data_IF_608452280139
#
_entry.id   IF_608452280139
#
_cell.length_a   1.000
_cell.length_b   1.000
_cell.length_c   1.000
_cell.angle_alpha   90.00
_cell.angle_beta   90.00
_cell.angle_gamma   90.00
#
_symmetry.space_group_name_H-M   'P 1'
#
loop_
_entity.id
_entity.type
_entity.pdbx_description
1 polymer ?
#
# COMPACT_ATOMS: atom_id res chain seq x y z
N UNK A 1 -10.15 21.61 -20.31
CA UNK A 1 -10.83 20.77 -21.29
C UNK A 1 -11.26 19.32 -20.72
N UNK A 2 -12.60 19.45 -21.00
CA UNK A 2 -13.12 18.74 -19.87
C UNK A 2 -13.96 17.39 -21.11
N UNK A 3 -12.85 16.64 -21.36
CA UNK A 3 -12.84 15.35 -21.59
C UNK A 3 -14.06 14.51 -20.99
N UNK A 4 -15.50 14.17 -22.06
CA UNK A 4 -16.43 13.34 -21.88
C UNK A 4 -15.92 11.92 -20.57
N UNK A 5 -16.98 12.02 -19.83
CA UNK A 5 -16.86 10.55 -18.53
C UNK A 5 -16.82 9.44 -19.56
N UNK A 6 -17.02 9.09 -20.88
CA UNK A 6 -16.74 7.91 -21.69
C UNK A 6 -15.28 7.28 -21.26
N UNK A 7 -15.70 5.94 -20.72
CA UNK A 7 -14.67 5.57 -20.32
C UNK A 7 -14.47 4.30 -21.88
N UNK A 8 -13.56 5.05 -22.16
CA UNK A 8 -12.85 4.41 -23.52
C UNK A 8 -11.48 3.40 -23.37
N UNK A 9 -10.77 3.78 -22.61
CA UNK A 9 -9.63 3.33 -22.23
C UNK A 9 -9.38 1.94 -21.20
N UNK A 10 -8.76 0.92 -21.96
CA UNK A 10 -8.92 -0.82 -21.29
C UNK A 10 -8.12 0.03 -19.47
N UNK A 11 -8.36 -1.38 -18.54
CA UNK A 11 -7.86 -0.58 -17.29
C UNK A 11 -6.01 -0.60 -17.24
N UNK A 12 -5.37 -0.07 -16.66
CA UNK A 12 -4.30 -0.27 -16.49
C UNK A 12 -4.17 -1.61 -15.22
N UNK A 13 -2.88 -1.79 -15.57
CA UNK A 13 -2.10 -3.23 -14.45
C UNK A 13 -2.73 -2.91 -12.84
N UNK A 14 -2.16 -1.17 -12.64
CA UNK A 14 -2.07 -0.68 -11.23
C UNK A 14 -4.04 -0.63 -10.81
N UNK A 15 -4.56 -0.11 -11.91
CA UNK A 15 -5.74 -0.31 -10.99
C UNK A 15 -6.50 -1.37 -10.93
N UNK A 16 -5.80 -2.41 -12.33
CA UNK A 16 -6.26 -4.05 -11.82
C UNK A 16 -6.38 -4.90 -10.60
N UNK A 17 -4.46 -4.27 -10.19
CA UNK A 17 -3.93 -4.82 -8.94
C UNK A 17 -4.69 -4.22 -7.54
N UNK A 18 -5.15 -2.94 -8.12
CA UNK A 18 -5.78 -2.18 -6.60
C UNK A 18 -7.36 -2.01 -6.61
N UNK A 19 -7.55 -2.70 -7.08
CA UNK A 19 -9.10 -3.62 -7.30
C UNK A 19 -8.97 -5.09 -6.68
N UNK A 20 -7.88 -5.50 -6.62
CA UNK A 20 -7.81 -7.06 -6.63
C UNK A 20 -7.70 -6.99 -4.87
N UNK A 21 -6.89 -5.59 -4.14
CA UNK A 21 -6.50 -6.24 -2.92
C UNK A 21 -7.79 -5.15 -2.21
N UNK A 22 -8.86 -4.43 -3.30
CA UNK A 22 -9.84 -4.35 -2.35
C UNK A 22 -10.73 -5.31 -2.60
N UNK A 23 -10.69 -6.81 -3.05
CA UNK A 23 -11.16 -7.69 -3.14
C UNK A 23 -12.45 -7.88 -4.15
N UNK A 24 -12.44 -7.08 -5.48
CA UNK A 24 -13.21 -7.03 -6.75
C UNK A 24 -12.14 -7.75 -7.85
N UNK A 25 -12.83 -8.67 -7.85
CA UNK A 25 -12.53 -10.00 -9.17
C UNK A 25 -13.54 -10.30 -10.10
N UNK A 26 -13.37 -10.42 -11.08
CA UNK A 26 -14.54 -11.39 -11.74
C UNK A 26 -14.64 -12.47 -11.43
N UNK A 27 -15.53 -12.70 -10.83
CA UNK A 27 -16.44 -14.46 -10.24
C UNK A 27 -17.68 -14.24 -10.69
N UNK A 28 -17.51 -15.61 -11.64
CA UNK A 28 -18.94 -16.18 -11.52
C UNK A 28 -19.18 -17.16 -10.31
N UNK A 29 -20.36 -17.19 -10.05
CA UNK A 29 -20.88 -17.84 -8.74
C UNK A 29 -21.05 -19.15 -9.27
N UNK A 30 -21.84 -19.41 -10.39
CA UNK A 30 -22.23 -20.15 -11.23
C UNK A 30 -21.89 -21.26 -11.19
N UNK A 31 -20.03 -21.13 -11.91
CA UNK A 31 -18.76 -22.09 -11.87
C UNK A 31 -18.46 -22.65 -10.28
N UNK A 32 -18.49 -21.93 -9.20
CA UNK A 32 -18.83 -22.34 -8.16
C UNK A 32 -19.45 -23.09 -7.62
N UNK A 33 -20.82 -22.77 -7.64
CA UNK A 33 -21.69 -23.99 -7.66
C UNK A 33 -22.19 -24.78 -8.09
N UNK A 34 -21.59 -25.34 -9.53
CA UNK A 34 -21.85 -26.06 -10.42
C UNK A 34 -20.62 -27.20 -9.96
N UNK A 35 -19.12 -26.81 -9.78
CA UNK A 35 -18.14 -27.59 -9.22
C UNK A 35 -18.49 -28.22 -8.17
N UNK A 36 -19.00 -27.48 -6.84
CA UNK A 36 -19.51 -28.48 -5.65
C UNK A 36 -20.56 -29.56 -5.87
N UNK A 37 -21.19 -28.81 -7.04
CA UNK A 37 -22.80 -29.90 -7.26
C UNK A 37 -21.79 -31.02 -7.49
N UNK A 38 -21.12 -31.06 -8.41
CA UNK A 38 -20.53 -32.24 -9.39
C UNK A 38 -19.97 -33.07 -8.37
N UNK A 39 -18.77 -32.62 -7.56
CA UNK A 39 -17.63 -33.30 -6.35
C UNK A 39 -18.55 -33.86 -5.87
N UNK A 40 -19.83 -32.92 -4.93
CA UNK A 40 -20.71 -33.75 -3.46
C UNK A 40 -21.23 -34.78 -4.34
N UNK A 41 -21.98 -34.98 -5.69
CA UNK A 41 -22.84 -35.45 -6.21
C UNK A 41 -22.51 -36.83 -6.63
N UNK A 42 -21.31 -36.50 -7.19
CA UNK A 42 -20.36 -37.92 -7.63
C UNK A 42 -19.92 -38.53 -6.29
N UNK A 43 -19.43 -37.85 -5.32
CA UNK A 43 -18.36 -38.54 -4.41
C UNK A 43 -19.92 -39.58 -3.37
N UNK A 44 -21.20 -38.48 -2.99
CA UNK A 44 -22.42 -39.70 -2.75
C UNK A 44 -22.55 -40.56 -3.47
N UNK A 45 -22.73 -40.65 -5.30
CA UNK A 45 -23.31 -41.74 -5.85
C UNK A 45 -21.67 -42.83 -5.48
N UNK A 46 -20.59 -42.94 -5.61
CA UNK A 46 -19.55 -43.29 -5.37
C UNK A 46 -19.79 -44.08 -4.12
N UNK A 47 -20.04 -43.21 -3.15
CA UNK A 47 -20.20 -43.60 -1.57
C UNK A 47 -21.63 -44.54 -1.60
N UNK A 48 -22.47 -44.17 -2.25
CA UNK A 48 -23.98 -44.65 -2.54
C UNK A 48 -24.02 -46.23 -1.60
N UNK A 49 -23.51 -47.22 -2.26
CA UNK A 49 -23.38 -48.68 -1.83
C UNK A 49 -23.21 -48.57 -0.40
N UNK A 50 -21.73 -48.15 -0.48
CA UNK A 50 -21.30 -48.32 1.19
C UNK A 50 -21.99 -47.73 2.05
N UNK A 51 -22.71 -46.16 1.87
CA UNK A 51 -24.13 -45.55 2.69
C UNK A 51 -25.11 -46.45 3.10
N UNK A 52 -25.47 -47.45 2.19
CA UNK A 52 -26.68 -48.05 2.24
C UNK A 52 -26.22 -49.00 3.05
N UNK A 53 -25.46 -49.93 3.00
CA UNK A 53 -24.68 -50.56 3.89
C UNK A 53 -24.97 -50.03 5.73
N UNK A 54 -23.88 -49.36 5.77
CA UNK A 54 -23.54 -48.87 6.93
C UNK A 54 -25.23 -48.39 7.33
N UNK A 55 -26.03 -47.92 6.65
CA UNK A 55 -27.46 -47.24 7.01
C UNK A 55 -28.31 -48.52 7.25
N UNK A 56 -28.10 -49.82 6.16
CA UNK A 56 -28.97 -50.69 6.80
C UNK A 56 -28.42 -51.85 8.50
N UNK A 57 -27.09 -51.60 8.63
CA UNK A 57 -26.46 -51.94 9.63
C UNK A 57 -26.87 -51.16 10.88
N UNK A 58 -26.57 -50.04 10.36
CA UNK A 58 -27.64 -49.00 11.83
C UNK A 58 -29.18 -49.63 12.41
N UNK A 59 -29.54 -49.64 11.45
CA UNK A 59 -31.46 -50.04 10.95
C UNK A 59 -31.42 -51.50 12.15
N UNK A 60 -30.41 -52.46 12.04
CA UNK A 60 -30.31 -53.92 12.38
C UNK A 60 -29.66 -53.80 14.14
N UNK A 61 -28.72 -53.13 13.95
CA UNK A 61 -28.04 -52.72 15.55
C UNK A 61 -28.55 -53.04 16.55
N UNK A 62 -30.15 -52.27 16.70
CA UNK A 62 -30.79 -51.76 18.28
C UNK A 62 -30.95 -53.44 18.52
N UNK A 63 -31.59 -54.29 17.12
CA UNK A 63 -32.14 -55.47 17.00
C UNK A 63 -31.21 -57.18 17.62
N UNK A 64 -29.81 -56.47 17.18
CA UNK A 64 -28.93 -57.57 17.94
C UNK A 64 -28.17 -57.21 19.17
N UNK A 65 -28.55 -55.62 20.16
CA UNK A 65 -28.49 -55.77 21.21
C UNK A 65 -29.87 -55.83 21.90
N UNK A 66 -30.97 -56.99 21.44
CA UNK A 66 -31.80 -57.55 22.65
C UNK A 66 -31.56 -58.04 23.50
N UNK A 67 -32.06 -57.83 24.86
CA UNK A 67 -31.85 -58.75 25.97
C UNK A 67 -30.25 -58.03 26.91
N UNK A 68 -29.79 -57.03 26.22
CA UNK A 68 -28.35 -55.68 26.90
C UNK A 68 -29.33 -55.06 27.66
N UNK A 69 -28.77 -54.10 29.06
CA UNK A 69 -29.53 -53.22 29.47
C UNK A 69 -29.34 -52.20 28.59
N UNK A 70 -30.44 -51.56 28.80
CA UNK A 70 -30.93 -50.28 28.10
C UNK A 70 -30.01 -49.28 27.83
N UNK A 71 -29.44 -48.75 29.03
CA UNK A 71 -28.41 -47.62 28.92
C UNK A 71 -27.27 -47.87 28.04
N UNK A 72 -26.78 -49.38 27.87
CA UNK A 72 -25.68 -49.75 27.35
C UNK A 72 -25.72 -49.76 26.21
N UNK A 73 -27.17 -50.64 25.26
CA UNK A 73 -27.50 -50.30 23.97
C UNK A 73 -28.23 -49.41 23.41
N UNK A 74 -28.47 -48.44 24.20
CA UNK A 74 -28.70 -47.02 23.61
C UNK A 74 -27.67 -46.43 23.45
N UNK A 75 -26.36 -46.08 24.26
CA UNK A 75 -24.79 -45.37 24.17
C UNK A 75 -24.17 -46.06 23.03
N UNK A 76 -24.33 -47.68 22.83
CA UNK A 76 -23.35 -48.24 21.59
C UNK A 76 -24.16 -47.62 20.30
N UNK A 77 -25.43 -47.74 19.68
CA UNK A 77 -26.76 -47.42 18.57
C UNK A 77 -26.10 -45.99 18.96
N UNK A 78 -25.96 -44.86 19.73
CA UNK A 78 -25.83 -43.75 19.39
C UNK A 78 -24.91 -43.31 19.10
N UNK A 79 -23.66 -43.63 19.38
CA UNK A 79 -22.38 -43.83 19.11
C UNK A 79 -21.93 -44.41 17.59
N UNK A 80 -22.54 -45.45 17.66
CA UNK A 80 -22.45 -45.59 16.00
C UNK A 80 -22.91 -44.66 14.66
N UNK A 81 -24.51 -44.23 15.40
CA UNK A 81 -25.26 -43.55 14.45
C UNK A 81 -24.46 -41.81 14.53
N UNK A 82 -23.99 -41.47 15.58
CA UNK A 82 -23.15 -40.28 15.80
C UNK A 82 -21.89 -40.06 14.78
N UNK A 83 -21.35 -41.46 14.84
CA UNK A 83 -19.99 -41.45 14.25
C UNK A 83 -20.31 -41.93 12.56
N UNK A 84 -21.07 -42.58 12.02
CA UNK A 84 -21.67 -42.46 10.33
C UNK A 84 -21.89 -40.91 10.38
N UNK A 85 -22.94 -40.40 10.75
CA UNK A 85 -23.47 -38.84 10.95
C UNK A 85 -22.15 -37.76 10.37
N UNK A 86 -21.64 -37.96 11.33
CA UNK A 86 -20.48 -36.98 11.21
C UNK A 86 -19.45 -36.92 10.13
N UNK A 87 -19.31 -38.34 9.85
CA UNK A 87 -18.26 -39.03 9.29
C UNK A 87 -18.62 -38.42 8.17
N UNK A 88 -19.76 -39.06 7.08
CA UNK A 88 -20.50 -38.46 6.35
C UNK A 88 -20.69 -36.86 5.87
N UNK A 89 -21.15 -35.98 6.97
CA UNK A 89 -21.19 -34.89 7.49
C UNK A 89 -20.01 -34.20 6.76
N UNK A 90 -18.68 -34.42 7.45
CA UNK A 90 -17.27 -33.67 8.19
C UNK A 90 -16.72 -33.88 6.50
N UNK A 91 -16.79 -34.86 5.99
CA UNK A 91 -16.43 -35.62 4.52
C UNK A 91 -17.41 -34.72 3.69
N UNK A 92 -18.68 -34.63 3.48
CA UNK A 92 -19.24 -33.21 2.18
C UNK A 92 -18.86 -32.33 2.27
N UNK A 93 -19.41 -31.20 3.73
CA UNK A 93 -18.27 -29.97 3.99
C UNK A 93 -17.19 -30.30 3.83
N UNK A 94 -16.45 -31.00 4.37
CA UNK A 94 -14.91 -30.70 4.27
C UNK A 94 -14.44 -30.58 1.99
N UNK A 95 -15.58 -31.57 1.14
CA UNK A 95 -15.39 -31.49 0.20
C UNK A 95 -15.54 -29.99 -0.90
N UNK A 96 -16.87 -29.42 0.31
CA UNK A 96 -17.57 -28.61 -0.34
C UNK A 96 -16.82 -27.61 -0.41
N UNK A 97 -16.34 -27.09 0.70
CA UNK A 97 -14.97 -25.94 1.43
C UNK A 97 -13.90 -26.21 0.23
N UNK A 98 -13.34 -27.32 0.68
CA UNK A 98 -12.02 -27.58 -0.69
C UNK A 98 -12.66 -27.58 -2.10
N UNK A 99 -13.31 -27.74 -2.59
CA UNK A 99 -13.52 -27.37 -4.21
C UNK A 99 -14.33 -26.29 -4.19
N UNK A 100 -15.35 -25.27 -3.51
CA UNK A 100 -15.39 -23.47 -3.49
C UNK A 100 -13.86 -23.11 -3.55
N UNK A 101 -12.86 -23.49 -2.49
CA UNK A 101 -11.69 -22.63 -2.42
C UNK A 101 -10.49 -22.88 -3.73
N UNK A 102 -10.66 -24.57 -4.33
CA UNK A 102 -10.20 -24.66 -5.61
C UNK A 102 -11.06 -23.43 -6.63
N UNK A 103 -12.29 -23.63 -6.89
CA UNK A 103 -13.15 -22.48 -7.79
C UNK A 103 -12.62 -21.19 -8.08
N UNK A 104 -12.41 -20.88 -6.69
CA UNK A 104 -12.17 -19.46 -6.14
C UNK A 104 -10.61 -19.17 -6.85
N UNK A 105 -9.79 -20.52 -6.32
CA UNK A 105 -7.99 -20.08 -7.09
C UNK A 105 -8.42 -20.29 -8.48
N UNK A 106 -8.92 -20.79 -9.34
CA UNK A 106 -9.29 -21.53 -10.71
C UNK A 106 -9.87 -19.84 -11.21
N UNK A 107 -10.46 -19.08 -10.79
CA UNK A 107 -11.60 -17.73 -11.31
C UNK A 107 -10.10 -16.84 -11.80
N UNK A 108 -9.83 -16.51 -10.33
CA UNK A 108 -8.98 -15.64 -10.09
C UNK A 108 -7.66 -15.34 -9.28
N UNK A 109 -7.43 -16.63 -9.00
CA UNK A 109 -5.95 -17.12 -8.06
C UNK A 109 -6.21 -16.70 -6.77
N UNK A 110 -5.02 -17.13 -5.74
CA UNK A 110 -5.32 -16.06 -4.79
C UNK A 110 -4.84 -15.09 -4.81
N UNK A 111 -6.53 -14.97 -3.94
CA UNK A 111 -6.58 -13.63 -3.62
C UNK A 111 -6.43 -12.98 -1.78
N UNK A 112 -5.35 -12.48 -1.56
CA UNK A 112 -5.70 -11.64 -0.53
C UNK A 112 -6.08 -10.40 -0.09
N UNK A 113 -6.99 -10.28 0.78
CA UNK A 113 -7.54 -8.74 0.74
C UNK A 113 -8.18 -8.29 1.73
N UNK A 114 -6.92 -8.03 2.71
CA UNK A 114 -7.25 -7.67 3.94
C UNK A 114 -8.05 -6.09 4.28
N UNK A 115 -8.18 -5.43 3.11
CA UNK A 115 -8.68 -4.23 3.30
C UNK A 115 -10.19 -4.87 3.28
N UNK A 116 -10.76 -5.59 2.89
CA UNK A 116 -12.20 -6.25 2.44
C UNK A 116 -12.44 -6.97 4.14
N UNK A 117 -11.63 -7.29 5.06
CA UNK A 117 -11.78 -7.30 6.38
C UNK A 117 -12.48 -6.02 7.44
N UNK A 118 -12.26 -4.59 6.63
CA UNK A 118 -12.42 -3.57 7.47
C UNK A 118 -14.37 -3.39 7.10
N UNK A 119 -14.78 -3.47 7.93
CA UNK A 119 -16.41 -2.64 8.65
C UNK A 119 -16.54 -1.35 7.88
N UNK A 120 -16.99 -1.73 6.81
CA UNK A 120 -17.41 -0.55 5.85
C UNK A 120 -18.95 -0.63 5.89
N UNK A 121 -19.51 0.45 6.74
CA UNK A 121 -20.78 0.70 6.97
C UNK A 121 -21.51 1.12 5.96
N UNK A 122 -20.91 1.87 5.03
CA UNK A 122 -21.42 2.02 3.44
C UNK A 122 -21.67 1.23 3.03
N UNK A 123 -21.53 -0.29 3.47
CA UNK A 123 -22.23 -1.27 2.70
C UNK A 123 -23.20 -1.75 3.64
N UNK A 124 -23.57 -1.70 4.47
CA UNK A 124 -25.33 -1.76 5.15
C UNK A 124 -26.26 -1.11 4.49
N UNK A 125 -26.04 0.23 3.65
CA UNK A 125 -27.14 1.17 3.21
C UNK A 125 -27.70 0.15 2.31
N UNK A 126 -29.38 0.18 2.80
CA UNK A 126 -30.42 -0.75 2.09
C UNK A 126 -30.61 0.31 1.14
N UNK A 127 -30.48 1.58 0.79
CA UNK A 127 -30.75 2.18 -0.04
C UNK A 127 -29.64 1.99 -1.25
N UNK A 128 -28.65 1.77 -1.36
CA UNK A 128 -27.65 1.72 -2.22
C UNK A 128 -28.02 0.20 -2.71
N UNK A 129 -28.29 -0.52 -2.06
CA UNK A 129 -28.69 -2.72 -2.90
C UNK A 129 -29.66 -2.36 -3.25
N UNK A 130 -30.97 -1.56 -2.70
CA UNK A 130 -31.62 -1.48 -3.50
C UNK A 130 -31.44 -1.44 -5.06
N UNK A 131 -30.78 -0.19 -5.00
CA UNK A 131 -30.15 0.56 -6.65
C UNK A 131 -29.24 -0.65 -7.15
N UNK A 132 -28.55 -1.23 -6.53
CA UNK A 132 -27.80 -2.26 -7.34
C UNK A 132 -28.95 -3.07 -7.26
N UNK A 133 -29.73 -3.77 -7.19
CA UNK A 133 -30.83 -4.63 -7.46
C UNK A 133 -31.72 -4.01 -8.70
N UNK A 134 -31.85 -2.99 -9.23
CA UNK A 134 -32.55 -2.48 -10.52
C UNK A 134 -30.82 -1.90 -11.30
N UNK A 135 -30.44 -2.57 -11.18
CA UNK A 135 -29.22 -2.21 -12.12
C UNK A 135 -29.19 -3.33 -13.74
N UNK A 136 -28.97 -2.97 -14.64
CA UNK A 136 -29.07 -3.87 -16.09
C UNK A 136 -28.33 -4.95 -15.66
N UNK A 137 -27.56 -5.06 -15.09
CA UNK A 137 -26.57 -6.69 -14.52
C UNK A 137 -27.63 -7.76 -13.80
N UNK A 138 -28.34 -6.96 -12.60
CA UNK A 138 -29.13 -7.64 -11.92
C UNK A 138 -30.24 -8.10 -12.74
N UNK A 139 -31.06 -7.41 -13.08
CA UNK A 139 -31.69 -7.95 -14.57
C UNK A 139 -31.75 -9.10 -15.14
N UNK A 140 -29.98 -8.84 -16.07
CA UNK A 140 -29.75 -10.02 -16.41
C UNK A 140 -29.68 -11.10 -16.05
N UNK A 141 -29.20 -11.28 -14.70
CA UNK A 141 -28.87 -12.21 -13.84
C UNK A 141 -30.53 -12.82 -13.03
N UNK A 142 -31.08 -12.55 -13.13
CA UNK A 142 -32.12 -12.87 -13.07
C UNK A 142 -32.78 -13.51 -14.02
N UNK A 143 -32.81 -12.63 -15.45
CA UNK A 143 -33.41 -13.30 -16.83
C UNK A 143 -32.73 -14.52 -17.24
N UNK A 144 -31.02 -14.91 -16.73
CA UNK A 144 -30.46 -16.27 -16.72
C UNK A 144 -30.73 -17.20 -15.50
N UNK A 145 -31.22 -16.36 -14.56
CA UNK A 145 -31.96 -17.66 -13.77
C UNK A 145 -33.54 -18.07 -13.91
N UNK A 146 -33.71 -17.29 -14.72
CA UNK A 146 -35.05 -18.02 -15.17
C UNK A 146 -34.97 -19.21 -16.99
N UNK A 147 -34.22 -18.60 -17.15
CA UNK A 147 -33.65 -19.54 -18.56
C UNK A 147 -32.95 -20.76 -17.90
N UNK A 148 -32.45 -20.50 -17.14
CA UNK A 148 -31.95 -21.99 -15.96
C UNK A 148 -32.58 -22.63 -15.62
N UNK A 149 -33.88 -21.89 -14.72
CA UNK A 149 -35.29 -22.70 -14.25
C UNK A 149 -36.25 -23.63 -15.67
N UNK A 150 -36.70 -22.71 -16.15
CA UNK A 150 -36.88 -23.47 -17.75
C UNK A 150 -36.18 -24.47 -18.12
N UNK A 151 -34.75 -24.52 -18.60
CA UNK A 151 -34.15 -25.35 -19.33
C UNK A 151 -33.77 -27.05 -18.00
N UNK A 152 -33.70 -26.25 -16.85
CA UNK A 152 -33.97 -27.38 -16.08
C UNK A 152 -34.90 -28.22 -15.75
N UNK A 153 -36.59 -27.27 -15.77
CA UNK A 153 -37.62 -28.04 -15.97
C UNK A 153 -37.82 -29.19 -16.95
N UNK A 154 -37.33 -28.80 -18.01
CA UNK A 154 -37.60 -29.13 -19.77
C UNK A 154 -36.19 -30.38 -19.39
N UNK A 155 -35.50 -29.85 -18.84
CA UNK A 155 -34.57 -32.15 -18.90
C UNK A 155 -35.38 -32.47 -18.29
N UNK A 156 -35.89 -32.28 -16.79
CA UNK A 156 -36.82 -32.96 -15.87
C UNK A 156 -38.07 -33.84 -16.60
N UNK A 157 -38.64 -32.93 -17.41
CA UNK A 157 -39.62 -33.53 -17.88
C UNK A 157 -39.23 -34.44 -19.09
N UNK A 158 -38.15 -34.01 -19.87
CA UNK A 158 -37.84 -35.19 -21.09
C UNK A 158 -37.22 -36.33 -20.34
N UNK A 159 -36.59 -36.00 -19.28
CA UNK A 159 -35.89 -37.38 -18.54
C UNK A 159 -36.45 -38.12 -18.32
N UNK A 160 -37.48 -37.73 -17.08
CA UNK A 160 -38.20 -38.32 -16.26
C UNK A 160 -39.72 -38.95 -16.95
N UNK A 161 -40.56 -38.08 -18.28
CA UNK A 161 -41.64 -39.05 -18.94
C UNK A 161 -41.60 -40.25 -19.42
N UNK A 162 -40.33 -40.48 -20.07
CA UNK A 162 -39.97 -42.24 -20.56
C UNK A 162 -39.66 -42.76 -19.46
N UNK A 163 -39.07 -42.19 -18.65
CA UNK A 163 -38.39 -43.27 -17.34
C UNK A 163 -39.60 -43.84 -16.08
N UNK A 164 -40.84 -42.59 -16.24
CA UNK A 164 -41.67 -43.21 -15.58
C UNK A 164 -42.67 -44.67 -15.87
N UNK A 165 -42.52 -44.67 -17.30
CA UNK A 165 -43.49 -45.93 -17.66
C UNK A 165 -42.06 -47.42 -17.57
N UNK A 166 -41.26 -46.90 -17.43
CA UNK A 166 -40.12 -48.04 -16.92
C UNK A 166 -40.25 -48.10 -15.58
N UNK A 167 -40.11 -47.29 -14.52
CA UNK A 167 -40.66 -47.45 -13.42
C UNK A 167 -41.82 -48.20 -13.28
N UNK A 168 -42.65 -47.87 -13.33
CA UNK A 168 -43.82 -48.45 -13.49
C UNK A 168 -44.16 -50.28 -13.59
N UNK A 169 -42.98 -50.42 -14.81
CA UNK A 169 -42.75 -51.60 -15.01
C UNK A 169 -42.10 -52.48 -14.54
N UNK A 170 -40.96 -51.87 -13.66
CA UNK A 170 -40.36 -52.25 -12.69
C UNK A 170 -41.15 -52.28 -11.09
N UNK A 171 -42.35 -51.96 -11.15
CA UNK A 171 -43.02 -51.79 -9.67
C UNK A 171 -42.95 -53.43 -9.31
N UNK A 172 -43.01 -53.80 -10.27
CA UNK A 172 -43.66 -55.60 -9.98
C UNK A 172 -42.16 -56.66 -10.07
N UNK A 173 -40.90 -55.78 -10.05
CA UNK A 173 -39.91 -56.64 -9.77
C UNK A 173 -39.05 -56.73 -8.64
N UNK A 174 -38.48 -57.62 -8.13
CA UNK A 174 -37.72 -57.46 -7.12
C UNK A 174 -36.86 -56.60 -6.39
N UNK A 175 -36.95 -56.34 -5.18
CA UNK A 175 -36.82 -54.80 -4.68
C UNK A 175 -35.42 -54.47 -5.07
N UNK A 176 -33.94 -55.36 -5.13
CA UNK A 176 -33.08 -54.72 -5.51
C UNK A 176 -32.69 -54.44 -6.84
N UNK A 177 -33.22 -54.93 -7.25
CA UNK A 177 -33.47 -54.03 -9.26
C UNK A 177 -34.03 -52.94 -9.32
N UNK A 178 -35.27 -52.91 -8.77
CA UNK A 178 -35.92 -51.22 -8.32
C UNK A 178 -34.90 -50.29 -7.82
N UNK A 179 -34.25 -50.17 -6.68
CA UNK A 179 -33.34 -49.96 -6.46
C UNK A 179 -31.95 -49.23 -7.37
N UNK A 180 -31.79 -50.02 -8.02
CA UNK A 180 -30.85 -49.94 -8.81
C UNK A 180 -30.70 -49.18 -10.32
N UNK A 181 -32.33 -49.79 -10.68
CA UNK A 181 -33.38 -48.43 -11.72
C UNK A 181 -32.93 -47.22 -11.27
N UNK A 182 -33.21 -46.88 -10.31
CA UNK A 182 -33.71 -46.08 -10.08
C UNK A 182 -32.54 -44.81 -9.44
N UNK A 183 -31.08 -45.71 -9.25
CA UNK A 183 -30.20 -45.35 -9.13
C UNK A 183 -29.23 -44.44 -10.49
N UNK A 184 -29.68 -45.49 -11.42
CA UNK A 184 -29.10 -45.35 -12.74
C UNK A 184 -30.16 -43.91 -13.51
N UNK A 185 -31.00 -44.09 -12.97
CA UNK A 185 -32.24 -42.43 -13.54
C UNK A 185 -31.93 -41.65 -12.73
N UNK A 186 -31.43 -41.56 -11.52
CA UNK A 186 -31.10 -40.51 -10.72
C UNK A 186 -29.56 -40.25 -11.68
N UNK A 187 -28.85 -41.30 -11.46
CA UNK A 187 -27.39 -40.12 -11.99
C UNK A 187 -27.11 -40.09 -13.39
N UNK A 188 -28.83 -40.60 -14.49
CA UNK A 188 -28.29 -40.11 -15.46
C UNK A 188 -28.98 -38.66 -15.30
N UNK A 189 -30.12 -38.39 -14.92
CA UNK A 189 -30.86 -37.45 -14.68
C UNK A 189 -30.02 -36.06 -14.32
N UNK A 190 -29.34 -36.22 -13.00
CA UNK A 190 -28.01 -35.56 -12.12
C UNK A 190 -26.81 -35.29 -13.88
N UNK A 191 -26.39 -36.35 -14.25
CA UNK A 191 -25.47 -36.28 -15.45
C UNK A 191 -26.38 -34.80 -16.73
N UNK A 192 -27.31 -35.41 -16.98
CA UNK A 192 -28.23 -34.51 -17.52
C UNK A 192 -27.79 -32.95 -17.45
N UNK A 193 -28.84 -32.60 -15.74
CA UNK A 193 -28.79 -31.58 -15.67
C UNK A 193 -27.38 -30.60 -15.30
N UNK A 194 -26.17 -31.11 -15.00
CA UNK A 194 -24.81 -30.97 -14.62
C UNK A 194 -24.39 -31.07 -16.17
N UNK A 195 -24.33 -31.27 -17.30
CA UNK A 195 -24.21 -30.96 -18.32
C UNK A 195 -24.72 -29.14 -19.05
N UNK A 196 -26.07 -29.43 -18.90
CA UNK A 196 -26.85 -27.95 -19.29
C UNK A 196 -25.98 -26.82 -18.53
N UNK A 197 -25.75 -26.94 -16.85
CA UNK A 197 -25.36 -26.34 -15.95
C UNK A 197 -24.04 -25.85 -16.15
N UNK A 198 -23.30 -27.00 -16.79
CA UNK A 198 -22.07 -26.62 -17.35
C UNK A 198 -21.68 -25.32 -18.54
N UNK A 199 -22.64 -25.52 -19.23
CA UNK A 199 -22.76 -25.07 -21.14
C UNK A 199 -23.38 -23.33 -20.17
N UNK A 200 -24.53 -23.62 -19.12
CA UNK A 200 -24.32 -21.63 -18.54
C UNK A 200 -23.86 -21.18 -17.69
N UNK A 201 -23.23 -21.88 -17.48
CA UNK A 201 -22.08 -21.57 -16.53
C UNK A 201 -20.43 -20.80 -17.01
N UNK A 202 -20.40 -21.63 -18.55
CA UNK A 202 -19.76 -21.09 -19.40
C UNK A 202 -19.95 -19.70 -20.03
N UNK A 203 -21.03 -19.65 -19.87
CA UNK A 203 -21.69 -18.32 -21.18
C UNK A 203 -21.70 -17.04 -19.74
N UNK A 204 -21.98 -17.72 -18.37
CA UNK A 204 -22.05 -16.47 -17.73
C UNK A 204 -20.59 -16.28 -16.84
N UNK A 205 -19.43 -16.96 -17.15
CA UNK A 205 -18.09 -16.49 -16.61
C UNK A 205 -17.35 -15.82 -18.02
N UNK A 206 -18.04 -15.87 -19.17
CA UNK A 206 -17.45 -14.96 -20.19
C UNK A 206 -18.39 -13.89 -20.18
N UNK A 207 -19.66 -13.51 -19.58
CA UNK A 207 -19.96 -12.37 -19.30
C UNK A 207 -19.82 -11.64 -18.35
N UNK A 208 -19.72 -12.12 -17.34
CA UNK A 208 -19.13 -12.19 -15.73
C UNK A 208 -17.96 -11.01 -16.36
N UNK A 209 -16.62 -11.80 -16.97
CA UNK A 209 -15.31 -11.39 -17.22
C UNK A 209 -15.27 -9.87 -18.05
N UNK A 210 -16.74 -10.74 -19.36
CA UNK A 210 -16.70 -9.20 -20.09
C UNK A 210 -16.84 -7.94 -19.44
N UNK A 211 -18.32 -7.83 -18.60
CA UNK A 211 -18.88 -6.77 -17.51
C UNK A 211 -18.02 -6.22 -16.38
N UNK A 212 -17.15 -7.05 -16.02
CA UNK A 212 -15.96 -6.65 -15.23
C UNK A 212 -15.14 -5.98 -15.82
N UNK A 213 -14.53 -6.29 -17.08
CA UNK A 213 -13.47 -5.35 -17.97
C UNK A 213 -14.37 -4.31 -18.55
N UNK A 214 -15.43 -4.32 -18.87
CA UNK A 214 -16.01 -2.91 -18.57
C UNK A 214 -16.48 -2.02 -17.82
N UNK A 215 -16.10 -2.43 -16.47
CA UNK A 215 -16.49 -1.31 -15.51
C UNK A 215 -15.15 -1.23 -15.20
N UNK A 216 -14.15 -1.55 -15.33
CA UNK A 216 -12.69 -1.69 -15.18
C UNK A 216 -12.34 -0.19 -16.20
N UNK A 217 -12.69 -0.22 -17.60
CA UNK A 217 -12.15 1.11 -18.10
C UNK A 217 -12.00 1.91 -17.63
N UNK A 218 -11.53 2.91 -17.85
CA UNK A 218 -10.90 4.05 -17.78
C UNK A 218 -11.01 5.05 -18.73
N UNK A 219 -11.59 6.43 -18.31
CA UNK A 219 -11.83 7.71 -18.83
C UNK A 219 -10.26 8.33 -18.94
N UNK A 220 -9.95 9.12 -19.93
CA UNK A 220 -8.40 9.73 -20.60
C UNK A 220 -8.16 10.57 -18.89
N UNK A 221 -8.93 11.28 -18.44
CA UNK A 221 -8.55 11.49 -17.26
C UNK A 221 -8.07 10.83 -16.52
N UNK A 222 -8.70 9.36 -15.99
CA UNK A 222 -8.21 8.64 -15.07
C UNK A 222 -7.11 8.14 -15.46
N UNK A 223 -6.85 8.25 -16.63
CA UNK A 223 -5.47 7.64 -16.76
C UNK A 223 -4.51 8.62 -17.07
N UNK A 224 -4.62 9.92 -17.49
CA UNK A 224 -3.33 11.01 -17.40
C UNK A 224 -3.12 11.26 -15.80
N UNK A 225 -4.15 10.92 -14.42
CA UNK A 225 -3.92 11.09 -13.43
C UNK A 225 -3.12 9.48 -13.12
N UNK A 226 -3.68 8.56 -13.10
CA UNK A 226 -2.81 7.43 -13.01
C UNK A 226 -1.69 7.21 -13.02
N UNK A 227 -0.94 8.03 -14.42
CA UNK A 227 -0.05 7.77 -15.22
C UNK A 227 0.92 9.31 -14.08
N UNK A 228 0.21 10.15 -14.02
CA UNK A 228 0.72 11.16 -12.96
C UNK A 228 1.29 10.91 -11.28
N UNK A 229 0.43 9.86 -10.72
CA UNK A 229 0.46 9.10 -9.73
C UNK A 229 1.68 8.01 -9.61
N UNK A 230 2.53 7.39 -10.68
CA UNK A 230 3.12 6.52 -11.40
C UNK A 230 4.57 7.01 -11.09
N UNK A 231 5.02 7.92 -11.92
CA UNK A 231 5.83 8.46 -12.64
C UNK A 231 6.12 10.03 -12.16
N UNK A 232 5.01 10.23 -11.29
CA UNK A 232 5.15 12.11 -10.38
C UNK A 232 4.58 13.05 -11.37
N UNK A 233 4.52 14.41 -11.35
CA UNK A 233 4.29 15.52 -12.22
C UNK A 233 5.36 15.52 -12.71
N UNK A 234 5.24 15.40 -14.30
CA UNK A 234 6.53 15.91 -15.19
C UNK A 234 7.50 17.37 -15.10
N UNK A 235 6.52 18.32 -14.27
CA UNK A 235 6.68 19.60 -13.84
C UNK A 235 7.49 19.48 -12.59
N UNK A 236 7.13 18.89 -11.63
CA UNK A 236 7.81 18.88 -10.19
C UNK A 236 9.30 17.90 -10.68
N UNK A 237 9.39 16.86 -11.41
CA UNK A 237 10.34 16.54 -11.87
C UNK A 237 11.66 17.06 -12.45
N UNK A 238 11.13 18.21 -13.59
CA UNK A 238 11.92 19.11 -14.12
C UNK A 238 12.25 20.36 -13.02
N UNK A 239 11.48 20.57 -11.82
CA UNK A 239 11.60 21.64 -11.63
C UNK A 239 13.05 20.91 -10.31
N UNK A 240 12.47 19.88 -9.28
CA UNK A 240 13.59 19.17 -8.61
C UNK A 240 15.16 19.04 -9.94
N UNK A 241 15.20 18.44 -11.22
CA UNK A 241 16.46 18.48 -11.82
C UNK A 241 17.21 20.29 -11.93
N UNK A 242 16.28 21.36 -11.93
CA UNK A 242 16.82 22.50 -12.05
C UNK A 242 17.52 22.78 -10.36
N UNK A 243 16.27 22.70 -9.67
CA UNK A 243 17.20 22.76 -8.14
C UNK A 243 18.54 22.59 -7.89
N UNK A 244 18.62 20.68 -8.33
CA UNK A 244 19.73 20.32 -7.81
C UNK A 244 20.87 20.77 -9.06
N UNK A 245 20.57 21.68 -9.99
CA UNK A 245 21.94 22.15 -10.68
C UNK A 245 22.50 23.36 -10.49
N UNK A 246 21.40 24.25 -9.85
CA UNK A 246 21.56 25.29 -8.95
C UNK A 246 22.60 25.10 -7.99
N UNK A 247 22.11 24.22 -7.13
CA UNK A 247 22.95 23.73 -5.61
C UNK A 247 24.25 23.34 -5.73
N UNK A 248 23.99 22.56 -6.85
CA UNK A 248 25.58 22.18 -7.51
C UNK A 248 26.59 23.26 -8.07
N UNK A 249 25.65 24.32 -8.40
CA UNK A 249 26.77 26.09 -8.94
C UNK A 249 27.51 26.60 -7.96
N UNK A 250 26.46 26.48 -6.22
CA UNK A 250 27.14 27.37 -5.80
C UNK A 250 28.29 26.97 -5.08
N UNK A 251 29.50 28.07 -5.18
CA UNK A 251 30.79 28.24 -4.89
C UNK A 251 30.15 27.79 -2.99
N UNK A 252 31.78 26.15 -2.80
CA UNK A 252 32.50 26.26 -1.40
C UNK A 252 32.23 27.54 -0.72
N UNK A 253 31.80 28.65 -0.08
CA UNK A 253 32.05 29.67 1.52
C UNK A 253 33.23 28.95 2.06
N UNK A 254 33.93 29.23 1.60
CA UNK A 254 35.15 29.38 2.21
C UNK A 254 34.92 30.04 3.80
N UNK A 255 35.18 28.84 5.09
CA UNK A 255 34.75 29.49 6.42
C UNK A 255 36.14 30.44 7.06
N UNK A 256 35.52 31.20 6.61
CA UNK A 256 36.36 32.42 7.51
C UNK A 256 36.29 32.51 9.15
N UNK A 257 37.75 32.76 9.73
CA UNK A 257 37.36 32.24 11.68
C UNK A 257 36.46 33.45 11.99
N UNK A 258 35.32 33.58 13.13
CA UNK A 258 34.26 34.29 13.26
C UNK A 258 35.33 35.78 14.04
N UNK A 259 34.56 36.56 14.48
CA UNK A 259 34.98 38.07 15.31
C UNK A 259 35.57 37.43 16.72
N UNK A 260 34.56 35.90 17.17
CA UNK A 260 35.13 36.09 18.70
C UNK A 260 36.46 35.73 18.56
N UNK A 261 37.21 35.32 17.57
CA UNK A 261 38.36 34.36 17.27
C UNK A 261 39.31 36.09 17.03
N UNK A 262 39.05 36.47 16.72
CA UNK A 262 39.96 37.47 16.04
C UNK A 262 40.72 37.92 17.36
N UNK A 263 42.28 38.06 16.93
CA UNK A 263 43.16 38.98 18.00
C UNK A 263 43.03 40.65 18.07
N UNK A 264 42.74 41.14 17.68
CA UNK A 264 42.25 43.02 17.67
C UNK A 264 41.45 43.37 16.81
N UNK A 265 40.41 44.28 17.42
CA UNK A 265 39.53 45.19 16.17
C UNK A 265 40.23 46.45 15.99
N UNK A 266 40.30 46.68 15.20
CA UNK A 266 41.19 47.83 14.50
C UNK A 266 39.75 49.46 13.92
N UNK A 267 39.90 50.51 14.58
CA UNK A 267 38.59 51.14 14.57
C UNK A 267 38.75 52.79 14.20
N UNK A 268 38.09 52.87 13.04
CA UNK A 268 37.65 54.67 13.12
C UNK A 268 36.49 55.01 13.82
N UNK A 269 36.14 55.63 14.92
CA UNK A 269 35.32 55.54 15.83
C UNK A 269 34.06 55.07 15.75
N UNK A 270 33.48 55.86 14.55
CA UNK A 270 31.92 55.56 13.79
C UNK A 270 32.04 55.05 12.79
N UNK A 271 32.60 54.78 11.68
CA UNK A 271 32.61 54.75 10.16
C UNK A 271 33.21 53.06 9.57
N UNK A 272 34.26 52.74 10.41
CA UNK A 272 34.96 51.61 10.27
C UNK A 272 35.98 50.70 11.28
N UNK A 273 35.66 49.65 11.36
CA UNK A 273 35.53 48.39 12.40
C UNK A 273 36.28 47.27 11.20
N UNK A 274 37.94 46.97 11.34
CA UNK A 274 38.21 45.97 10.75
C UNK A 274 39.00 44.93 12.00
N UNK A 275 38.26 43.27 11.97
CA UNK A 275 39.16 42.36 12.96
C UNK A 275 40.12 41.64 12.42
N UNK A 276 41.16 41.91 12.87
CA UNK A 276 42.50 40.76 12.60
C UNK A 276 42.70 40.08 13.16
N UNK A 277 43.12 38.46 12.73
CA UNK A 277 43.82 37.35 13.08
C UNK A 277 44.48 37.04 12.90
N UNK A 278 45.53 36.12 13.30
CA UNK A 278 47.12 35.94 13.49
C UNK A 278 47.03 34.56 14.23
N UNK A 279 47.25 33.52 13.53
CA UNK A 279 48.22 32.32 14.34
C UNK A 279 49.68 32.11 14.11
N UNK A 280 50.68 32.26 14.89
CA UNK A 280 51.53 31.31 14.31
C UNK A 280 51.55 30.19 13.73
N UNK A 281 52.42 29.79 12.15
CA UNK A 281 52.18 28.38 11.66
C UNK A 281 51.07 28.00 10.82
N UNK A 282 50.24 28.83 10.88
CA UNK A 282 48.37 29.03 10.39
C UNK A 282 48.25 29.67 9.30
N UNK A 283 48.80 31.14 9.73
CA UNK A 283 48.47 32.45 8.92
C UNK A 283 50.04 33.21 8.83
N UNK A 284 50.89 32.98 7.48
CA UNK A 284 51.83 33.73 7.54
C UNK A 284 51.77 35.36 7.15
N UNK A 285 50.54 36.14 7.53
CA UNK A 285 50.82 37.32 8.22
C UNK A 285 49.37 37.38 8.05
N UNK A 286 49.08 38.41 9.33
CA UNK A 286 47.54 38.91 9.88
C UNK A 286 46.68 38.86 8.54
N UNK A 287 45.44 38.36 8.86
CA UNK A 287 44.58 38.09 7.93
C UNK A 287 42.92 38.80 8.60
N UNK A 288 42.33 40.16 7.45
CA UNK A 288 40.75 40.17 7.74
C UNK A 288 40.10 39.30 7.75
N UNK A 289 39.52 39.46 8.95
CA UNK A 289 38.24 38.10 9.22
C UNK A 289 37.29 38.77 9.30
N UNK A 290 36.64 39.63 9.44
CA UNK A 290 35.11 40.76 9.68
C UNK A 290 35.88 42.22 9.88
N UNK A 291 34.70 43.32 8.29
CA UNK A 291 34.85 44.27 8.51
C UNK A 291 33.46 44.68 8.37
N UNK A 292 32.85 46.04 9.04
CA UNK A 292 31.89 46.60 8.94
C UNK A 292 32.07 48.05 8.70
N UNK A 293 31.00 49.05 8.40
CA UNK A 293 30.68 50.34 8.13
C UNK A 293 29.64 50.52 8.99
N UNK A 294 30.35 52.09 9.65
CA UNK A 294 28.91 52.86 10.13
C UNK A 294 27.84 52.02 11.16
N UNK A 295 26.64 51.39 10.90
CA UNK A 295 25.92 50.94 12.02
C UNK A 295 26.39 49.39 11.87
N UNK A 296 27.01 48.81 10.93
CA UNK A 296 27.58 47.57 11.10
C UNK A 296 29.04 47.45 12.31
N UNK A 297 30.10 48.42 11.89
CA UNK A 297 31.33 49.01 12.91
C UNK A 297 30.59 48.64 14.07
N UNK A 298 29.38 49.58 14.44
CA UNK A 298 29.24 49.65 16.17
C UNK A 298 28.89 48.34 16.04
N UNK A 299 28.17 47.24 15.54
CA UNK A 299 27.43 46.27 15.85
C UNK A 299 29.15 45.23 16.60
N UNK A 300 30.46 45.38 15.49
CA UNK A 300 31.55 44.84 15.60
C UNK A 300 31.80 45.06 16.81
N UNK A 301 31.88 46.30 17.48
CA UNK A 301 32.58 47.12 18.65
C UNK A 301 31.86 46.44 19.50
N UNK A 302 30.57 46.38 19.90
CA UNK A 302 29.87 46.03 20.94
C UNK A 302 30.10 44.47 20.52
N UNK A 303 30.34 43.74 19.78
CA UNK A 303 30.48 42.09 19.86
C UNK A 303 32.11 41.97 20.06
N UNK A 304 33.15 42.66 19.66
CA UNK A 304 34.15 42.65 20.20
C UNK A 304 34.59 42.92 21.82
N UNK A 305 33.74 43.77 22.41
CA UNK A 305 33.64 44.33 24.21
C UNK A 305 33.41 43.04 24.32
N UNK A 306 31.75 42.50 23.62
CA UNK A 306 31.32 41.08 24.22
C UNK A 306 32.42 40.16 24.46
N UNK A 307 33.26 40.18 23.64
CA UNK A 307 34.35 38.52 23.71
C UNK A 307 35.18 39.05 23.80
N UNK A 308 35.47 40.10 24.67
CA UNK A 308 36.71 40.47 25.72
C UNK A 308 38.33 40.60 24.18
N UNK A 309 37.39 41.22 23.19
CA UNK A 309 38.38 41.24 22.04
C UNK A 309 39.20 42.80 21.88
N UNK A 310 40.62 43.10 22.45
CA UNK A 310 41.08 44.38 21.85
C UNK A 310 40.73 45.12 21.57
N UNK A 311 40.10 46.29 21.57
CA UNK A 311 39.40 47.62 20.58
C UNK A 311 40.97 48.63 20.25
N UNK A 312 41.17 48.68 19.06
CA UNK A 312 42.32 49.67 18.99
C UNK A 312 41.93 51.06 18.34
N UNK A 313 42.20 52.21 18.47
CA UNK A 313 41.59 53.20 17.87
C UNK A 313 42.84 53.42 17.01
N UNK A 314 42.48 53.40 15.86
CA UNK A 314 43.48 53.87 14.73
C UNK A 314 43.08 54.04 13.60
N UNK A 315 42.63 55.84 13.16
CA UNK A 315 41.75 56.06 12.17
C UNK A 315 42.67 56.01 10.42
N UNK A 316 43.76 56.39 10.50
CA UNK A 316 44.52 55.79 9.20
C UNK A 316 44.84 54.24 8.66
N UNK A 317 44.95 53.31 9.66
CA UNK A 317 44.73 51.67 9.65
C UNK A 317 43.50 51.35 10.14
N UNK A 318 42.78 51.73 10.45
CA UNK A 318 41.33 51.43 9.77
C UNK A 318 40.00 51.23 8.58
N UNK A 319 41.03 52.71 7.69
CA UNK A 319 40.77 52.79 6.26
C UNK A 319 41.31 52.31 5.76
N UNK A 320 42.75 52.10 6.06
CA UNK A 320 43.38 51.49 5.11
C UNK A 320 43.24 49.94 4.53
N UNK A 321 42.91 49.10 6.14
CA UNK A 321 42.53 47.96 6.19
C UNK A 321 41.19 47.44 5.42
N UNK A 322 40.33 48.34 5.55
CA UNK A 322 38.96 48.24 5.53
C UNK A 322 38.50 48.18 3.61
N UNK A 323 39.79 48.53 2.91
CA UNK A 323 39.49 48.76 1.09
C UNK A 323 39.95 47.16 0.70
N UNK A 324 40.64 46.39 1.44
CA UNK A 324 40.87 45.11 1.77
C UNK A 324 39.55 43.72 1.65
N UNK A 325 39.94 43.19 0.62
CA UNK A 325 38.29 41.81 0.99
C UNK A 325 38.63 40.93 1.96
N UNK A 326 37.80 40.68 2.60
CA UNK A 326 37.54 39.76 3.55
C UNK A 326 38.51 38.43 3.32
N UNK A 327 39.04 38.01 4.35
CA UNK A 327 40.25 36.69 3.89
C UNK A 327 42.09 36.97 3.20
N UNK A 328 41.64 38.57 3.02
CA UNK A 328 42.87 38.89 2.69
C UNK A 328 44.69 39.32 3.85
N UNK A 329 45.24 38.94 3.65
CA UNK A 329 46.40 39.72 4.43
C UNK A 329 46.36 41.30 4.43
N UNK A 330 47.34 41.58 5.84
CA UNK A 330 47.70 43.28 5.63
C UNK A 330 48.38 43.56 4.48
N UNK A 331 48.05 44.81 3.94
CA UNK A 331 48.94 45.40 3.14
C UNK A 331 50.59 45.68 3.71
N UNK A 332 51.40 46.23 2.63
CA UNK A 332 52.74 45.83 3.21
C UNK A 332 53.00 47.17 4.26
N UNK A 333 52.29 48.57 3.38
CA UNK A 333 51.99 50.01 3.59
C UNK A 333 51.50 49.97 5.61
N UNK A 334 50.60 48.51 5.82
CA UNK A 334 50.56 48.84 7.39
C UNK A 334 50.99 47.58 8.24
N UNK A 335 52.48 47.13 7.82
CA UNK A 335 53.16 46.06 8.64
C UNK A 335 53.66 46.75 9.46
N UNK A 336 54.25 47.85 9.55
CA UNK A 336 55.11 48.70 10.83
C UNK A 336 54.33 48.69 12.16
N UNK A 337 53.29 49.43 11.89
CA UNK A 337 51.63 49.70 12.75
C UNK A 337 51.30 48.37 13.20
N UNK A 338 51.00 47.57 12.81
CA UNK A 338 50.52 46.21 12.92
C UNK A 338 51.21 45.31 13.93
N UNK A 339 52.14 45.48 13.32
CA UNK A 339 53.34 44.79 14.37
C UNK A 339 53.85 45.74 15.84
N UNK A 340 53.38 46.89 15.70
CA UNK A 340 53.81 47.31 16.65
C UNK A 340 52.43 47.40 17.56
N UNK A 341 51.42 47.31 17.56
CA UNK A 341 49.94 47.07 17.87
C UNK A 341 50.32 45.68 18.51
N UNK A 342 50.62 44.60 17.51
CA UNK A 342 50.39 43.02 18.29
C UNK A 342 51.65 43.21 19.54
N UNK A 343 53.01 43.59 19.66
CA UNK A 343 53.77 44.00 20.58
C UNK A 343 53.44 44.67 21.87
N UNK A 344 52.11 45.70 21.74
CA UNK A 344 52.09 46.51 22.87
C UNK A 344 50.94 45.23 23.78
N UNK A 345 50.41 44.72 22.54
CA UNK A 345 49.14 43.86 22.89
C UNK A 345 49.62 42.62 24.15
N UNK A 346 51.14 42.05 23.69
CA UNK A 346 51.10 41.09 24.47
C UNK A 346 52.43 41.57 26.08
N UNK A 347 52.91 43.21 25.83
CA UNK A 347 52.56 43.88 27.02
C UNK A 347 52.12 44.00 28.14
N UNK A 348 51.03 44.22 27.45
CA UNK A 348 49.85 44.65 28.56
C UNK A 348 48.96 43.42 29.69
N UNK A 349 48.83 44.28 30.85
CA UNK A 349 47.65 43.19 31.42
C UNK A 349 46.22 43.20 30.75
N UNK A 350 45.47 41.85 31.52
CA UNK A 350 44.49 41.20 30.46
C UNK A 350 43.91 42.44 30.98
N UNK A 351 43.30 43.55 32.45
CA UNK A 351 42.30 44.52 32.19
C UNK A 351 42.35 45.60 31.68
N UNK A 352 44.38 45.70 31.35
CA UNK A 352 43.97 46.74 29.84
C UNK A 352 43.53 47.00 29.08
N UNK A 353 43.42 45.55 28.54
CA UNK A 353 43.12 45.03 27.32
C UNK A 353 41.41 45.14 27.14
N UNK A 354 40.54 45.69 27.87
CA UNK A 354 39.29 45.74 27.84
C UNK A 354 39.10 46.84 27.04
N UNK A 355 39.68 48.09 27.90
CA UNK A 355 39.17 49.33 27.13
C UNK A 355 39.98 49.59 26.01
N UNK A 356 39.29 50.74 25.19
CA UNK A 356 39.67 51.12 24.22
C UNK A 356 41.41 52.02 24.19
N UNK A 357 42.23 51.05 23.17
CA UNK A 357 43.45 51.75 23.14
C UNK A 357 43.58 52.75 22.30
N UNK A 358 44.18 54.01 22.71
CA UNK A 358 44.72 54.95 21.62
C UNK A 358 46.08 54.46 21.99
N UNK A 359 46.72 54.83 20.90
CA UNK A 359 48.14 54.60 20.17
C UNK A 359 48.73 55.98 19.79
N UNK A 360 49.23 56.85 20.97
CA UNK A 360 49.31 57.91 20.07
C UNK A 360 50.84 58.26 19.08
N UNK A 361 51.66 57.41 19.50
CA UNK A 361 52.37 57.13 18.77
C UNK A 361 52.42 56.69 17.17
N UNK A 362 50.91 56.15 16.99
CA UNK A 362 50.36 55.71 15.50
C UNK A 362 50.51 56.93 14.48
N UNK A 363 49.28 58.08 15.32
CA UNK A 363 49.11 58.36 14.94
C UNK A 363 49.73 60.13 14.00
N UNK A 364 51.23 59.86 14.55
CA UNK A 364 52.47 61.10 14.11
C UNK A 364 53.01 60.95 12.98
N UNK A 365 51.92 60.49 11.73
CA UNK A 365 52.91 60.02 10.76
C UNK A 365 52.02 60.60 9.18
#
# INVERSE_FOLDING_TARGET
MSDSGEKKHPASAKKLRDQRKKGQVAQSQDVGKLLVLTAISEIALFTAETSLQRFQQLMVLPLSRIGQPFVHALEEVLLDALVVFFSFALLMVGVAIAVKLISSWMQFGLLFAPETLKLDFNRLNPLKQAKQMVSKQSLMNVLMGIVKAVLLGLILYVVIGPSLNALINLANSDLQSYILALITLFRHLLHACLGLLLVLALIDLTLQKYFFAQRMRMTQVEVVKEYKDMEGDPHVKGQRRQLAQQLAQEEPKVKLPKLEEADMLVINPTHFAVALYYRPGKTPLPLLVDKGTDAEARQLIARAKAADVPVIQCVWLARTLYEKKLGASIPRDTLQAVALIYRTLRELDDDAKRETLELPELEQR
#
